data_IF_065946647568
#
_entry.id   IF_065946647568
#
_cell.length_a   1.000
_cell.length_b   1.000
_cell.length_c   1.000
_cell.angle_alpha   90.00
_cell.angle_beta   90.00
_cell.angle_gamma   90.00
#
_symmetry.space_group_name_H-M   'P 1'
#
loop_
_entity.id
_entity.type
_entity.pdbx_description
1 polymer ?
#
# COMPACT_ATOMS: atom_id res chain seq x y z
N UNK A 1 -16.91 -1.54 0.37
CA UNK A 1 -16.44 -2.33 -1.32
C UNK A 1 -16.39 -1.35 -2.35
N UNK A 2 -14.85 -0.66 -2.25
CA UNK A 2 -14.29 0.11 -3.04
C UNK A 2 -13.30 0.15 -4.16
N UNK A 3 -13.22 0.03 -5.32
CA UNK A 3 -13.45 0.00 -6.46
C UNK A 3 -14.80 -0.13 -6.82
N UNK A 4 -14.99 0.62 -8.48
CA UNK A 4 -16.35 0.63 -9.29
C UNK A 4 -17.36 1.16 -8.63
N UNK A 5 -17.77 2.07 -9.73
CA UNK A 5 -19.08 2.31 -10.27
C UNK A 5 -20.10 0.94 -10.15
N UNK A 6 -21.14 0.90 -9.34
CA UNK A 6 -22.02 -0.25 -9.67
C UNK A 6 -21.97 -1.03 -11.19
N UNK A 7 -21.95 0.44 -12.28
CA UNK A 7 -21.06 -0.32 -13.20
C UNK A 7 -20.25 -1.44 -13.56
N UNK A 8 -19.20 -1.33 -13.04
CA UNK A 8 -18.24 -1.47 -13.50
C UNK A 8 -17.82 -3.10 -12.59
N UNK A 9 -18.63 -2.62 -11.02
CA UNK A 9 -18.73 -4.04 -10.50
C UNK A 9 -20.17 -4.65 -11.43
N UNK A 10 -21.12 -4.56 -11.79
CA UNK A 10 -22.10 -5.37 -13.30
C UNK A 10 -21.29 -6.02 -13.94
N UNK A 11 -19.98 -5.56 -14.61
CA UNK A 11 -19.54 -6.17 -15.89
C UNK A 11 -18.40 -6.44 -15.44
N UNK A 12 -17.62 -7.02 -14.35
CA UNK A 12 -16.17 -7.13 -13.95
C UNK A 12 -15.94 -8.78 -14.96
N UNK A 13 -16.86 -9.29 -14.57
CA UNK A 13 -16.77 -10.93 -15.11
C UNK A 13 -16.35 -11.46 -16.45
N UNK A 14 -16.78 -9.97 -17.35
CA UNK A 14 -17.50 -9.93 -18.76
C UNK A 14 -16.69 -9.27 -19.53
N UNK A 15 -15.47 -8.95 -18.92
CA UNK A 15 -14.53 -7.88 -19.77
C UNK A 15 -12.95 -7.98 -19.32
N UNK A 16 -12.04 -7.50 -20.41
CA UNK A 16 -10.68 -7.51 -20.02
C UNK A 16 -10.07 -6.69 -19.64
N UNK A 17 -9.18 -5.92 -19.14
CA UNK A 17 -8.71 -4.88 -18.35
C UNK A 17 -8.40 -3.54 -19.16
N UNK A 18 -8.41 -3.27 -20.38
CA UNK A 18 -8.03 -2.34 -21.15
C UNK A 18 -9.94 -1.74 -21.03
N UNK A 19 -10.93 -3.03 -21.75
CA UNK A 19 -12.02 -2.12 -21.65
C UNK A 19 -12.76 -1.94 -19.78
N UNK A 20 -12.32 -2.30 -19.10
CA UNK A 20 -12.70 -2.06 -17.84
C UNK A 20 -11.85 -0.60 -17.27
N UNK A 21 -10.81 -0.09 -17.65
CA UNK A 21 -9.92 1.04 -17.89
C UNK A 21 -10.85 2.29 -17.92
N UNK A 22 -11.28 1.80 -19.84
CA UNK A 22 -12.29 2.60 -20.60
C UNK A 22 -13.65 2.76 -19.62
N UNK A 23 -13.85 1.89 -19.00
CA UNK A 23 -15.15 1.85 -18.39
C UNK A 23 -15.40 3.13 -17.39
N UNK A 24 -14.31 2.18 -16.34
CA UNK A 24 -14.25 3.27 -15.30
C UNK A 24 -13.58 4.63 -15.72
N UNK A 25 -12.71 5.11 -16.76
CA UNK A 25 -12.74 6.50 -17.18
C UNK A 25 -14.03 6.98 -17.34
N UNK A 26 -14.86 6.64 -18.43
CA UNK A 26 -16.12 7.30 -19.01
C UNK A 26 -16.84 7.49 -17.83
N UNK A 27 -17.28 6.35 -16.64
CA UNK A 27 -17.52 6.75 -15.40
C UNK A 27 -17.80 8.15 -14.74
N UNK A 28 -16.74 7.92 -14.46
CA UNK A 28 -15.67 9.01 -14.23
C UNK A 28 -16.50 10.34 -14.83
N UNK A 29 -16.11 10.47 -15.89
CA UNK A 29 -16.57 11.35 -16.99
C UNK A 29 -18.13 12.01 -16.57
N UNK A 30 -19.01 10.83 -16.22
CA UNK A 30 -20.20 11.10 -16.24
C UNK A 30 -20.28 11.67 -14.90
N UNK A 31 -19.82 11.54 -14.00
CA UNK A 31 -20.30 11.45 -12.70
C UNK A 31 -19.79 13.30 -12.05
N UNK A 32 -18.78 13.92 -13.13
CA UNK A 32 -18.09 15.17 -12.88
C UNK A 32 -18.95 16.24 -14.39
N UNK A 33 -19.95 15.78 -15.14
CA UNK A 33 -20.49 16.30 -15.90
C UNK A 33 -21.98 17.32 -15.69
N UNK A 34 -21.57 18.78 -15.33
CA UNK A 34 -22.40 19.82 -14.95
C UNK A 34 -22.97 19.94 -16.61
N UNK A 35 -24.67 19.08 -16.96
CA UNK A 35 -25.11 18.98 -17.92
C UNK A 35 -25.97 18.01 -18.07
N UNK A 36 -26.75 17.87 -19.41
CA UNK A 36 -27.76 16.75 -19.54
C UNK A 36 -27.33 15.41 -19.82
N UNK A 37 -26.59 15.04 -19.02
CA UNK A 37 -26.34 13.48 -18.74
C UNK A 37 -25.34 12.64 -20.08
N UNK A 38 -25.66 13.41 -20.58
CA UNK A 38 -25.06 12.55 -22.07
C UNK A 38 -23.41 12.87 -23.02
N UNK A 39 -22.39 12.62 -21.80
CA UNK A 39 -21.20 12.64 -22.40
C UNK A 39 -21.01 11.39 -23.62
N UNK A 40 -21.06 11.97 -24.99
CA UNK A 40 -20.35 10.95 -25.55
C UNK A 40 -18.67 11.12 -26.28
N UNK A 41 -18.41 9.84 -26.56
CA UNK A 41 -16.78 9.72 -26.76
C UNK A 41 -16.42 9.33 -28.06
N UNK A 42 -15.89 9.95 -29.13
CA UNK A 42 -15.05 9.02 -30.04
C UNK A 42 -13.78 8.47 -29.66
N UNK A 43 -14.05 7.27 -30.46
CA UNK A 43 -12.70 6.09 -30.11
C UNK A 43 -11.48 7.36 -30.23
N UNK A 44 -11.39 8.41 -31.16
CA UNK A 44 -10.16 9.07 -31.37
C UNK A 44 -10.39 10.11 -30.03
N UNK A 45 -11.13 10.06 -29.38
CA UNK A 45 -11.37 11.61 -28.60
C UNK A 45 -10.81 10.87 -27.04
N UNK A 46 -11.58 9.50 -27.11
CA UNK A 46 -11.12 9.19 -25.44
C UNK A 46 -9.42 8.45 -25.87
N UNK A 47 -8.86 7.87 -26.89
CA UNK A 47 -7.72 7.66 -26.71
C UNK A 47 -6.74 8.66 -26.73
N UNK A 48 -7.54 10.22 -26.95
CA UNK A 48 -6.52 11.36 -26.77
C UNK A 48 -6.35 11.93 -25.63
N UNK A 49 -7.41 11.57 -24.82
CA UNK A 49 -8.41 12.02 -23.59
C UNK A 49 -6.94 11.56 -22.47
N UNK A 50 -7.42 9.71 -22.95
CA UNK A 50 -6.88 8.80 -21.59
C UNK A 50 -5.12 8.99 -22.16
N UNK A 51 -4.53 9.03 -22.88
CA UNK A 51 -3.34 9.33 -23.45
C UNK A 51 -3.15 7.45 -23.96
N UNK A 52 -3.80 6.71 -24.70
CA UNK A 52 -3.95 5.35 -24.87
C UNK A 52 -3.84 4.98 -26.42
N UNK A 53 -3.65 4.48 -26.72
CA UNK A 53 -3.47 4.00 -28.73
C UNK A 53 -5.06 4.03 -29.08
N UNK A 54 -4.96 4.34 -29.83
CA UNK A 54 -6.85 4.69 -30.68
C UNK A 54 -6.79 3.35 -30.87
N UNK A 55 -6.31 1.99 -31.29
CA UNK A 55 -6.56 0.86 -31.52
C UNK A 55 -6.94 0.10 -30.29
N UNK A 56 -6.15 0.16 -29.17
CA UNK A 56 -6.81 0.14 -27.64
C UNK A 56 -7.76 0.62 -27.46
N UNK A 57 -8.38 2.12 -27.41
CA UNK A 57 -9.59 2.55 -26.97
C UNK A 57 -10.87 2.17 -27.76
N UNK A 58 -10.28 1.28 -28.96
CA UNK A 58 -11.45 1.19 -30.18
C UNK A 58 -11.65 -0.30 -30.14
N UNK A 59 -10.62 -1.39 -29.39
CA UNK A 59 -10.77 -2.52 -29.10
C UNK A 59 -11.57 -2.64 -27.51
N UNK A 60 -11.20 -2.14 -26.40
CA UNK A 60 -11.93 -1.82 -25.10
C UNK A 60 -13.45 -1.64 -25.96
N UNK A 61 -14.09 -0.70 -26.55
CA UNK A 61 -14.89 0.30 -26.81
C UNK A 61 -15.79 -1.03 -27.33
N UNK A 62 -15.09 -1.60 -28.43
CA UNK A 62 -15.80 -2.70 -28.82
C UNK A 62 -16.52 -3.70 -28.01
N UNK A 63 -15.33 -3.88 -26.77
CA UNK A 63 -15.94 -5.24 -25.78
C UNK A 63 -16.80 -4.73 -25.01
N UNK A 64 -16.74 -3.68 -24.73
CA UNK A 64 -18.09 -2.83 -23.94
C UNK A 64 -19.78 -2.93 -24.31
N UNK A 65 -19.03 -2.47 -26.33
CA UNK A 65 -20.52 -2.50 -26.53
C UNK A 65 -21.11 -4.14 -26.46
N UNK A 66 -20.53 -4.83 -26.91
CA UNK A 66 -20.83 -6.52 -26.25
C UNK A 66 -21.18 -7.23 -25.69
N UNK A 67 -20.60 -6.28 -24.52
CA UNK A 67 -21.56 -6.67 -23.35
C UNK A 67 -22.52 -5.59 -22.97
N UNK A 68 -22.85 -4.86 -23.59
CA UNK A 68 -23.90 -3.56 -23.27
C UNK A 68 -23.72 -2.28 -22.52
N UNK A 69 -22.55 -2.45 -21.98
CA UNK A 69 -21.77 -1.29 -20.76
C UNK A 69 -21.67 -0.16 -21.06
N UNK A 70 -21.43 -0.07 -22.69
CA UNK A 70 -21.85 1.17 -23.72
C UNK A 70 -22.28 0.97 -24.66
N UNK A 71 -22.94 1.82 -25.50
CA UNK A 71 -23.94 2.30 -26.70
C UNK A 71 -22.96 2.84 -27.59
N UNK A 72 -23.37 2.02 -28.72
CA UNK A 72 -22.87 2.31 -30.05
C UNK A 72 -23.44 4.04 -30.68
N UNK A 73 -23.44 5.01 -30.95
CA UNK A 73 -24.13 5.63 -31.14
C UNK A 73 -23.67 6.43 -32.55
N UNK A 74 -24.47 6.37 -33.50
CA UNK A 74 -24.02 6.83 -35.24
C UNK A 74 -25.20 8.11 -35.30
N UNK A 75 -24.83 8.99 -36.06
CA UNK A 75 -25.07 9.88 -35.72
C UNK A 75 -25.15 10.62 -37.45
N UNK A 76 -25.87 10.74 -38.95
CA UNK A 76 -25.89 10.88 -39.95
C UNK A 76 -25.59 12.45 -39.73
N UNK A 77 -24.77 12.84 -39.97
CA UNK A 77 -24.52 13.97 -40.01
C UNK A 77 -23.92 14.55 -41.62
N UNK A 78 -24.86 15.30 -42.69
CA UNK A 78 -25.27 15.52 -44.02
C UNK A 78 -24.56 14.16 -45.10
N UNK A 79 -23.93 14.76 -45.96
CA UNK A 79 -22.91 14.02 -47.20
C UNK A 79 -21.80 13.71 -46.58
N UNK A 80 -21.80 12.29 -45.65
CA UNK A 80 -20.57 12.15 -45.40
C UNK A 80 -20.80 10.67 -44.53
N UNK A 81 -19.48 9.93 -44.42
CA UNK A 81 -19.59 8.95 -43.61
C UNK A 81 -20.15 9.35 -41.86
N UNK A 82 -21.53 8.24 -41.13
CA UNK A 82 -21.51 8.22 -39.88
C UNK A 82 -20.24 8.45 -39.30
N UNK A 83 -20.93 9.89 -37.92
CA UNK A 83 -19.79 9.86 -37.12
C UNK A 83 -20.16 8.47 -35.90
N UNK A 84 -19.31 8.38 -35.52
CA UNK A 84 -19.77 7.40 -34.54
C UNK A 84 -19.21 7.36 -33.13
N UNK A 85 -20.55 7.65 -31.78
CA UNK A 85 -19.43 7.72 -30.68
C UNK A 85 -20.37 6.85 -29.76
N UNK A 86 -19.87 6.79 -28.44
CA UNK A 86 -20.13 5.85 -27.69
C UNK A 86 -20.51 6.44 -26.71
N UNK A 87 -21.35 6.20 -25.79
CA UNK A 87 -21.94 6.71 -24.26
C UNK A 87 -22.57 5.52 -23.25
N UNK A 88 -22.34 5.60 -21.96
CA UNK A 88 -22.82 4.98 -21.24
C UNK A 88 -24.47 5.36 -21.29
N UNK A 89 -25.42 3.97 -21.23
CA UNK A 89 -26.66 4.26 -21.48
C UNK A 89 -27.46 4.91 -19.81
N UNK A 90 -28.37 5.56 -20.12
CA UNK A 90 -28.55 6.68 -19.19
C UNK A 90 -29.24 5.69 -18.24
N UNK A 91 -29.35 4.77 -17.99
CA UNK A 91 -30.37 3.69 -16.80
C UNK A 91 -29.36 3.63 -16.48
N UNK A 92 -28.03 3.60 -17.10
CA UNK A 92 -26.51 3.13 -15.83
C UNK A 92 -26.04 4.22 -15.44
N UNK A 93 -26.08 5.55 -16.38
CA UNK A 93 -25.33 6.68 -15.67
C UNK A 93 -26.33 7.52 -14.49
N UNK A 94 -27.51 7.09 -14.50
CA UNK A 94 -28.28 8.03 -13.12
C UNK A 94 -27.83 6.84 -12.10
N UNK A 95 -27.39 5.57 -12.05
CA UNK A 95 -26.59 4.74 -11.21
C UNK A 95 -25.05 4.87 -10.82
N UNK A 96 -24.45 5.77 -11.92
CA UNK A 96 -23.17 6.05 -11.25
C UNK A 96 -23.40 7.50 -10.61
N UNK A 97 -24.01 8.18 -10.59
CA UNK A 97 -24.22 9.47 -10.32
C UNK A 97 -24.90 9.80 -8.93
N UNK A 98 -25.92 8.69 -8.43
CA UNK A 98 -26.70 8.39 -7.44
C UNK A 98 -25.41 7.58 -6.02
N UNK A 99 -24.41 7.83 -6.81
CA UNK A 99 -22.88 6.95 -5.82
C UNK A 99 -21.78 8.31 -5.75
N UNK A 100 -22.21 9.03 -4.52
CA UNK A 100 -21.77 10.44 -3.63
C UNK A 100 -20.26 10.13 -3.03
N UNK A 101 -19.82 8.63 -2.71
CA UNK A 101 -18.22 8.65 -2.57
C UNK A 101 -17.77 7.15 -2.94
N UNK A 102 -17.31 7.81 -4.68
CA UNK A 102 -16.96 6.38 -5.65
C UNK A 102 -15.51 5.86 -5.34
N UNK A 103 -14.97 6.87 -4.55
CA UNK A 103 -13.54 5.83 -4.30
C UNK A 103 -12.70 5.92 -3.21
N UNK A 104 -13.33 6.46 -2.09
CA UNK A 104 -13.46 6.70 -0.82
C UNK A 104 -11.80 7.54 -0.19
N UNK A 105 -11.53 6.91 0.54
CA UNK A 105 -10.26 8.07 1.17
C UNK A 105 -9.32 8.53 0.11
N UNK A 106 -9.07 8.00 -0.96
CA UNK A 106 -7.88 8.13 -1.84
C UNK A 106 -8.77 8.96 -3.53
N UNK A 107 -9.71 9.11 -3.07
CA UNK A 107 -10.44 9.94 -4.07
C UNK A 107 -9.65 10.58 -5.05
N UNK A 108 -9.08 11.53 -4.93
CA UNK A 108 -8.22 12.30 -5.70
C UNK A 108 -7.23 11.72 -6.42
N UNK A 109 -6.60 10.53 -6.05
CA UNK A 109 -5.48 10.08 -6.50
C UNK A 109 -5.92 9.08 -7.89
N UNK A 110 -7.22 8.83 -7.23
CA UNK A 110 -8.08 7.72 -8.35
C UNK A 110 -8.27 8.57 -9.64
N UNK A 111 -9.36 9.27 -9.20
CA UNK A 111 -9.66 10.17 -10.19
C UNK A 111 -8.45 10.90 -10.94
N UNK A 112 -7.24 11.19 -10.72
CA UNK A 112 -6.02 11.63 -11.15
C UNK A 112 -5.44 10.41 -12.14
N UNK A 113 -5.79 9.09 -11.76
CA UNK A 113 -5.50 7.94 -12.42
C UNK A 113 -6.42 7.95 -13.51
N UNK A 114 -7.45 7.99 -13.68
CA UNK A 114 -8.94 8.18 -14.49
C UNK A 114 -8.64 9.34 -15.19
N UNK A 115 -8.55 10.80 -15.07
CA UNK A 115 -8.27 11.61 -16.03
C UNK A 115 -8.09 12.36 -16.78
N UNK A 116 -7.20 11.05 -17.05
CA UNK A 116 -6.35 11.71 -18.48
C UNK A 116 -4.83 12.53 -18.22
N UNK A 117 -4.81 12.24 -16.68
CA UNK A 117 -3.59 13.35 -16.59
C UNK A 117 -2.57 12.16 -16.72
N UNK A 118 -0.97 13.28 -16.58
CA UNK A 118 -0.10 12.60 -17.00
C UNK A 118 0.71 12.03 -15.61
N UNK A 119 0.53 11.13 -15.61
CA UNK A 119 1.40 10.80 -14.09
C UNK A 119 3.09 9.63 -15.05
N UNK A 120 3.82 11.13 -14.09
CA UNK A 120 5.22 10.67 -14.68
C UNK A 120 5.64 9.88 -13.67
N UNK A 121 6.70 8.48 -14.16
CA UNK A 121 6.99 7.69 -13.65
C UNK A 121 8.47 7.24 -13.86
N UNK A 122 9.10 7.67 -12.83
CA UNK A 122 10.38 7.41 -13.08
C UNK A 122 11.06 6.12 -12.98
N UNK A 123 12.31 5.44 -13.47
CA UNK A 123 12.78 3.93 -12.36
C UNK A 123 13.50 4.69 -11.07
N UNK A 124 13.11 3.09 -10.16
CA UNK A 124 13.63 3.77 -8.72
C UNK A 124 14.94 4.53 -9.07
N UNK A 125 15.24 5.25 -8.29
CA UNK A 125 16.93 5.81 -8.60
C UNK A 125 17.43 6.57 -9.74
N UNK A 126 16.34 6.82 -10.31
CA UNK A 126 16.56 7.61 -11.49
C UNK A 126 16.73 9.37 -10.78
N UNK A 127 17.14 9.90 -11.65
CA UNK A 127 17.21 11.18 -10.90
C UNK A 127 15.98 12.08 -11.67
N UNK A 128 15.22 12.77 -10.83
CA UNK A 128 14.13 13.85 -11.14
C UNK A 128 14.81 14.29 -12.63
N UNK A 129 15.63 15.21 -12.54
CA UNK A 129 15.80 16.29 -13.69
C UNK A 129 15.55 14.90 -14.98
N UNK A 130 16.16 13.70 -14.78
CA UNK A 130 16.25 12.59 -16.18
C UNK A 130 14.98 12.29 -16.24
N UNK A 131 13.68 12.67 -15.74
CA UNK A 131 12.18 12.43 -15.76
C UNK A 131 11.70 13.45 -16.95
N UNK A 132 12.03 14.54 -16.75
CA UNK A 132 11.66 15.64 -17.32
C UNK A 132 12.62 15.64 -18.73
N UNK A 133 13.69 15.12 -18.70
CA UNK A 133 15.06 15.32 -20.57
C UNK A 133 14.27 13.91 -21.11
N UNK A 134 14.08 12.77 -20.24
CA UNK A 134 13.53 11.72 -21.06
C UNK A 134 11.94 12.23 -21.56
N UNK A 135 10.80 13.02 -21.29
CA UNK A 135 9.58 13.22 -21.87
C UNK A 135 9.72 14.33 -22.68
N UNK A 136 11.14 14.89 -22.67
CA UNK A 136 11.25 15.87 -23.98
C UNK A 136 11.95 15.57 -25.19
N UNK A 137 13.10 14.66 -24.94
CA UNK A 137 12.87 14.20 -26.67
C UNK A 137 12.28 12.59 -27.03
N UNK A 138 11.71 13.34 -28.06
CA UNK A 138 11.59 12.63 -29.37
C UNK A 138 12.41 13.01 -30.45
N UNK A 139 13.29 12.22 -30.94
CA UNK A 139 13.58 12.36 -32.10
C UNK A 139 12.14 12.04 -33.09
N UNK A 140 11.89 12.40 -33.91
CA UNK A 140 11.13 12.29 -34.82
C UNK A 140 9.59 12.01 -34.93
N UNK A 141 9.43 12.91 -34.01
CA UNK A 141 7.59 12.98 -34.50
C UNK A 141 6.58 12.34 -34.28
N UNK A 142 6.52 10.80 -34.05
CA UNK A 142 5.63 9.87 -34.23
C UNK A 142 5.33 9.56 -32.30
N UNK A 143 3.66 9.58 -32.28
CA UNK A 143 3.24 8.39 -31.36
C UNK A 143 3.87 7.63 -30.74
N UNK A 144 3.86 7.41 -29.86
CA UNK A 144 4.88 6.46 -29.39
C UNK A 144 4.35 5.62 -28.33
N UNK A 145 4.48 4.11 -28.54
CA UNK A 145 3.70 3.50 -28.02
C UNK A 145 3.26 3.42 -26.34
N UNK A 146 2.13 3.19 -25.91
CA UNK A 146 2.00 3.02 -24.47
C UNK A 146 2.96 1.98 -23.36
N UNK A 147 3.97 2.70 -22.42
CA UNK A 147 4.47 2.16 -21.56
C UNK A 147 6.14 2.82 -21.91
N UNK A 148 6.41 2.98 -23.33
CA UNK A 148 7.33 4.10 -23.59
C UNK A 148 7.33 4.97 -22.41
N UNK A 149 8.83 5.45 -22.30
CA UNK A 149 8.89 7.54 -21.47
C UNK A 149 8.17 7.32 -20.37
N UNK A 150 8.76 6.36 -19.23
CA UNK A 150 8.30 6.84 -17.90
C UNK A 150 6.50 7.42 -17.51
N UNK A 151 5.87 6.87 -18.10
CA UNK A 151 4.18 6.58 -18.65
C UNK A 151 3.65 4.90 -17.84
N UNK A 152 2.72 5.29 -16.80
CA UNK A 152 1.72 3.99 -16.51
C UNK A 152 0.81 4.02 -17.46
N UNK A 153 0.59 2.64 -18.29
CA UNK A 153 -0.11 1.63 -18.98
C UNK A 153 -1.38 2.22 -18.53
N UNK A 154 -2.68 1.39 -19.47
CA UNK A 154 -4.05 1.63 -18.61
C UNK A 154 -4.29 0.89 -17.65
N UNK A 155 -4.02 -0.55 -17.78
CA UNK A 155 -4.13 -1.87 -17.07
C UNK A 155 -2.44 -1.37 -15.90
N UNK A 156 -1.68 -0.74 -15.60
CA UNK A 156 -1.14 -0.10 -14.41
C UNK A 156 -1.88 1.08 -13.51
N UNK A 157 -2.36 1.45 -14.09
CA UNK A 157 -3.51 2.89 -13.57
C UNK A 157 -4.70 2.07 -12.98
N UNK A 158 -5.32 1.25 -13.93
CA UNK A 158 -6.58 -0.10 -13.71
C UNK A 158 -6.31 -0.88 -11.81
N UNK A 159 -5.08 -1.23 -11.90
CA UNK A 159 -4.34 -1.95 -11.11
C UNK A 159 -4.29 -0.99 -9.46
N UNK A 160 -2.90 0.13 -9.85
CA UNK A 160 -3.00 0.98 -8.98
C UNK A 160 -4.62 1.68 -8.28
N UNK A 161 -5.03 1.61 -9.26
CA UNK A 161 -6.53 1.96 -8.79
C UNK A 161 -7.18 1.10 -7.68
N UNK A 162 -6.95 -0.10 -7.86
CA UNK A 162 -7.94 -1.37 -7.08
C UNK A 162 -6.89 -1.36 -5.80
N UNK A 163 -5.42 -0.78 -5.70
CA UNK A 163 -4.84 -0.93 -4.13
C UNK A 163 -5.55 0.32 -4.14
N UNK A 164 -5.18 1.18 -4.85
CA UNK A 164 -5.37 2.75 -4.30
C UNK A 164 -7.28 3.28 -2.99
N UNK A 165 -8.05 1.97 -3.52
CA UNK A 165 -9.69 2.25 -3.38
C UNK A 165 -9.45 1.35 -1.98
N UNK A 166 -9.23 0.26 -1.94
CA UNK A 166 -8.74 -0.60 -0.53
C UNK A 166 -7.51 0.18 -0.08
N UNK A 167 -6.95 0.85 0.10
CA UNK A 167 -6.01 1.53 0.77
C UNK A 167 -6.09 2.51 1.87
N UNK A 168 -5.86 2.69 2.97
CA UNK A 168 -5.83 3.06 4.17
C UNK A 168 -5.44 4.56 3.56
N UNK A 169 -5.89 5.63 4.76
CA UNK A 169 -6.06 6.51 4.63
C UNK A 169 -3.94 7.05 4.83
N UNK A 170 -3.15 6.09 5.14
CA UNK A 170 -1.46 5.89 5.28
C UNK A 170 -0.84 5.28 3.88
N UNK A 171 -2.31 4.80 2.95
CA UNK A 171 -1.65 3.85 1.82
C UNK A 171 -1.52 2.34 2.05
N UNK A 172 -1.90 1.64 3.38
CA UNK A 172 -1.99 0.40 3.76
C UNK A 172 -2.94 -0.48 2.80
N UNK A 173 -2.76 -1.79 1.87
CA UNK A 173 -3.63 -2.27 1.79
C UNK A 173 -3.44 -3.82 2.17
N UNK A 174 -5.03 -4.11 3.15
CA UNK A 174 -4.89 -5.45 4.24
C UNK A 174 -5.83 -5.98 3.02
N UNK A 175 -6.05 -7.26 3.01
CA UNK A 175 -7.24 -8.52 2.81
C UNK A 175 -7.31 -8.34 1.26
N UNK A 176 -6.40 -8.09 0.38
CA UNK A 176 -6.56 -7.55 -0.84
C UNK A 176 -5.75 -8.86 -1.91
N UNK A 177 -6.50 -10.14 -1.73
CA UNK A 177 -5.81 -11.63 -2.55
C UNK A 177 -5.58 -11.25 -3.88
N UNK A 178 -4.86 -12.01 -4.22
CA UNK A 178 -4.17 -12.14 -5.72
C UNK A 178 -5.79 -12.48 -6.96
N UNK A 179 -6.44 -13.39 -6.17
CA UNK A 179 -7.93 -13.64 -7.24
C UNK A 179 -9.04 -12.38 -6.90
N UNK A 180 -8.83 -11.62 -5.83
CA UNK A 180 -9.32 -10.26 -5.61
C UNK A 180 -8.67 -8.95 -6.74
N UNK A 181 -7.88 -9.12 -6.73
CA UNK A 181 -7.24 -8.42 -7.81
C UNK A 181 -7.31 -8.85 -8.51
N UNK A 182 -7.31 -10.19 -9.51
CA UNK A 182 -7.65 -10.66 -10.77
C UNK A 182 -8.92 -10.26 -11.10
N UNK A 183 -9.68 -10.76 -10.38
CA UNK A 183 -11.37 -10.28 -10.47
C UNK A 183 -11.76 -8.89 -10.31
N UNK A 184 -10.69 -8.11 -10.04
CA UNK A 184 -11.25 -6.25 -10.15
C UNK A 184 -10.60 -5.73 -11.76
N UNK A 185 -9.53 -6.35 -11.39
CA UNK A 185 -8.87 -5.82 -12.78
C UNK A 185 -8.74 -6.23 -14.12
N UNK A 186 -9.23 -7.36 -13.90
CA UNK A 186 -9.59 -8.39 -15.38
C UNK A 186 -8.26 -8.78 -16.03
N UNK A 187 -7.23 -9.26 -14.78
CA UNK A 187 -5.88 -9.78 -15.20
C UNK A 187 -5.77 -11.07 -14.86
N UNK A 188 -4.69 -11.44 -15.99
CA UNK A 188 -4.26 -12.93 -15.37
C UNK A 188 -3.32 -12.76 -14.53
N UNK A 189 -2.77 -14.26 -14.15
CA UNK A 189 -2.20 -14.23 -12.90
C UNK A 189 -0.43 -13.66 -13.32
N UNK A 190 0.09 -14.21 -14.00
CA UNK A 190 1.23 -14.06 -14.81
C UNK A 190 1.19 -12.42 -14.96
N UNK A 191 0.23 -11.84 -15.73
CA UNK A 191 0.31 -10.23 -15.81
C UNK A 191 -0.38 -9.46 -14.92
N UNK A 192 -1.09 -10.20 -13.60
CA UNK A 192 -0.89 -9.35 -12.08
C UNK A 192 0.67 -9.15 -11.90
N UNK A 193 1.53 -9.99 -11.67
CA UNK A 193 2.74 -10.35 -10.83
C UNK A 193 3.40 -9.22 -11.67
N UNK A 194 3.84 -9.59 -13.01
CA UNK A 194 4.59 -8.59 -13.84
C UNK A 194 4.10 -7.07 -13.43
N UNK A 195 2.64 -6.38 -13.02
CA UNK A 195 2.54 -5.41 -13.19
C UNK A 195 2.45 -4.74 -11.74
N UNK A 196 2.44 -5.65 -10.65
CA UNK A 196 2.75 -5.57 -9.26
C UNK A 196 4.29 -5.33 -8.96
N UNK A 197 4.90 -5.77 -9.91
CA UNK A 197 6.87 -6.17 -9.47
C UNK A 197 6.73 -4.66 -10.53
N UNK A 198 6.49 -4.20 -11.83
CA UNK A 198 6.43 -3.07 -12.15
C UNK A 198 5.76 -1.67 -11.37
N UNK A 199 4.83 -1.89 -10.53
CA UNK A 199 4.58 -1.05 -9.88
C UNK A 199 5.32 -0.41 -8.44
N UNK A 200 5.89 -1.84 -7.94
CA UNK A 200 7.06 -1.44 -7.22
C UNK A 200 8.50 -0.88 -8.05
N UNK A 201 8.76 -1.09 -8.83
CA UNK A 201 9.88 -0.71 -9.71
C UNK A 201 10.17 0.59 -9.66
N UNK A 202 8.65 0.71 -10.00
CA UNK A 202 8.67 2.45 -10.03
C UNK A 202 8.36 3.43 -9.12
N UNK A 203 8.56 2.81 -8.15
CA UNK A 203 7.95 3.22 -6.53
C UNK A 203 6.83 3.94 -5.93
N UNK A 204 5.41 2.93 -6.56
CA UNK A 204 4.27 3.86 -6.26
C UNK A 204 3.76 2.36 -5.16
N UNK A 205 4.63 1.77 -5.38
CA UNK A 205 4.82 0.51 -4.05
C UNK A 205 5.94 0.66 -3.07
N UNK A 206 5.54 1.07 -1.79
CA UNK A 206 7.14 1.26 -1.34
C UNK A 206 7.38 -0.11 -0.93
N UNK A 207 6.51 -0.92 -0.24
CA UNK A 207 6.86 -2.17 0.14
C UNK A 207 5.95 -2.90 -0.36
N UNK A 208 5.40 -4.17 -0.04
CA UNK A 208 4.85 -5.45 0.00
C UNK A 208 5.92 -6.58 1.00
N UNK A 209 4.73 -6.77 1.48
CA UNK A 209 4.96 -8.42 2.67
C UNK A 209 4.13 -9.25 1.53
N UNK A 210 4.78 -10.60 1.04
CA UNK A 210 4.13 -11.66 0.71
C UNK A 210 2.88 -12.55 1.59
N UNK A 211 1.94 -12.95 0.71
CA UNK A 211 0.80 -13.76 1.42
C UNK A 211 1.22 -15.07 2.11
N UNK A 212 0.79 -15.65 2.87
CA UNK A 212 1.31 -17.11 3.02
C UNK A 212 -0.33 -17.49 3.54
N UNK A 213 0.20 -19.02 3.49
CA UNK A 213 -0.69 -19.85 4.27
C UNK A 213 0.00 -20.30 5.76
N UNK A 214 -1.42 -20.89 6.56
CA UNK A 214 -0.46 -21.11 7.92
C UNK A 214 -2.05 -21.06 8.94
N UNK A 215 -1.64 -21.97 9.80
CA UNK A 215 -2.18 -22.85 11.09
C UNK A 215 -2.43 -21.48 11.56
N UNK A 216 -1.34 -20.97 12.15
CA UNK A 216 -1.37 -19.62 13.05
C UNK A 216 -2.40 -18.52 13.15
N UNK A 217 -2.79 -18.48 11.86
CA UNK A 217 -3.90 -17.19 11.40
C UNK A 217 -5.25 -17.80 11.17
N UNK A 218 -6.32 -17.54 11.94
CA UNK A 218 -7.90 -17.94 12.35
C UNK A 218 -8.23 -17.64 10.36
N UNK A 219 -7.65 -16.89 9.12
CA UNK A 219 -7.77 -16.49 7.62
C UNK A 219 -6.62 -17.62 7.50
N UNK A 220 -7.09 -18.91 7.04
CA UNK A 220 -5.88 -19.78 6.69
C UNK A 220 -4.98 -19.59 5.91
N UNK A 221 -5.45 -18.86 4.68
CA UNK A 221 -4.78 -18.04 3.86
C UNK A 221 -4.66 -16.19 4.07
N UNK A 222 -3.44 -15.87 4.34
CA UNK A 222 -3.55 -14.52 4.18
C UNK A 222 -3.08 -14.17 3.15
N UNK A 223 -3.75 -12.56 2.69
CA UNK A 223 -3.07 -11.95 1.60
C UNK A 223 -2.41 -11.33 1.60
N UNK A 224 -1.51 -10.52 0.61
CA UNK A 224 -0.18 -9.95 0.55
C UNK A 224 -0.75 -8.97 0.79
N UNK A 225 0.18 -8.36 1.53
CA UNK A 225 0.11 -6.67 2.36
C UNK A 225 0.85 -5.90 1.63
N UNK A 226 0.27 -4.36 0.73
CA UNK A 226 0.64 -3.31 -0.02
C UNK A 226 1.01 -2.26 0.70
N UNK A 227 2.57 -1.75 0.83
CA UNK A 227 2.45 0.28 1.37
C UNK A 227 2.38 0.60 0.15
N UNK A 228 1.62 1.49 -0.23
CA UNK A 228 1.68 2.55 -1.26
C UNK A 228 2.12 3.97 -0.68
N UNK A 229 2.74 4.32 -2.21
CA UNK A 229 3.56 5.54 -2.06
C UNK A 229 2.65 6.69 -2.37
N UNK A 230 1.86 7.30 -1.43
CA UNK A 230 0.43 8.35 -1.33
C UNK A 230 1.52 9.89 -2.04
N UNK A 231 2.42 9.92 -1.41
CA UNK A 231 3.53 10.94 -2.02
C UNK A 231 4.21 10.72 -3.64
N UNK A 232 4.05 9.70 -3.56
CA UNK A 232 4.78 9.38 -4.94
C UNK A 232 4.71 10.82 -6.23
N UNK A 233 5.78 11.26 -7.03
CA UNK A 233 5.61 12.62 -7.70
C UNK A 233 5.11 12.81 -8.90
N UNK A 234 4.89 11.75 -9.23
CA UNK A 234 3.47 11.13 -10.54
C UNK A 234 2.30 11.74 -9.76
N UNK A 235 1.82 11.76 -8.61
CA UNK A 235 0.78 12.15 -8.58
C UNK A 235 0.55 13.75 -8.24
N UNK A 236 1.74 14.09 -8.49
CA UNK A 236 1.61 15.94 -8.23
C UNK A 236 2.60 16.24 -6.79
N UNK A 237 2.82 17.33 -6.86
CA UNK A 237 3.69 18.22 -5.45
C UNK A 237 2.42 18.28 -4.09
N UNK A 238 1.45 17.76 -4.16
CA UNK A 238 0.76 17.89 -2.99
C UNK A 238 1.29 16.77 -2.02
N UNK A 239 1.90 17.42 -1.22
CA UNK A 239 2.72 16.91 -0.12
C UNK A 239 1.97 15.93 1.21
N UNK A 240 0.98 14.83 0.60
CA UNK A 240 -0.34 14.07 1.40
C UNK A 240 0.25 13.60 2.92
N UNK A 241 1.12 13.29 2.68
CA UNK A 241 1.95 12.38 3.79
C UNK A 241 3.09 12.55 4.05
N UNK A 242 3.93 12.29 5.52
CA UNK A 242 5.37 12.79 5.71
C UNK A 242 5.83 11.34 6.46
N UNK A 243 6.98 11.01 5.72
CA UNK A 243 8.16 9.47 6.32
C UNK A 243 8.93 10.20 7.48
N UNK A 244 8.87 9.78 8.61
CA UNK A 244 9.90 9.80 9.28
C UNK A 244 10.55 8.61 9.42
N UNK A 245 11.52 8.52 9.70
CA UNK A 245 13.01 7.91 9.91
C UNK A 245 13.20 7.80 11.02
N UNK A 246 13.67 6.83 12.12
CA UNK A 246 14.66 7.63 12.93
C UNK A 246 15.72 5.89 13.25
N UNK A 247 16.67 6.19 13.48
CA UNK A 247 17.65 5.25 13.35
C UNK A 247 18.64 5.56 14.95
N UNK A 248 18.82 4.74 15.50
CA UNK A 248 19.40 4.24 16.82
C UNK A 248 21.16 4.23 16.61
N UNK A 249 21.61 4.71 17.59
CA UNK A 249 23.39 5.09 18.31
C UNK A 249 23.51 3.69 18.05
N UNK A 250 22.68 2.58 18.71
CA UNK A 250 23.47 1.33 19.02
C UNK A 250 24.05 0.41 18.10
N UNK A 251 25.32 0.46 17.74
CA UNK A 251 25.87 -0.17 16.91
C UNK A 251 25.84 -1.85 16.81
N UNK A 252 24.79 -2.34 18.45
CA UNK A 252 24.37 -3.48 18.85
C UNK A 252 23.15 -3.91 17.88
N UNK A 253 23.30 -4.92 17.28
CA UNK A 253 22.08 -5.36 16.83
C UNK A 253 20.73 -5.48 17.44
N UNK A 254 19.81 -4.10 17.23
CA UNK A 254 18.51 -4.71 18.01
C UNK A 254 17.99 -5.68 17.09
N UNK A 255 17.52 -6.61 17.83
CA UNK A 255 17.12 -7.88 17.48
C UNK A 255 15.41 -7.52 17.11
N UNK A 256 14.86 -8.11 15.68
CA UNK A 256 14.12 -7.72 15.17
C UNK A 256 12.96 -7.87 15.67
N UNK A 257 11.46 -7.90 15.52
CA UNK A 257 10.74 -8.39 16.36
C UNK A 257 10.45 -9.98 15.46
N UNK A 258 10.22 -10.16 14.12
CA UNK A 258 10.12 -10.93 13.84
C UNK A 258 11.34 -12.57 13.92
N UNK A 259 12.61 -11.62 14.89
CA UNK A 259 13.74 -12.23 15.21
C UNK A 259 13.43 -12.74 16.72
N UNK A 260 12.67 -11.58 18.09
CA UNK A 260 12.20 -12.35 18.47
C UNK A 260 11.30 -13.53 18.64
N UNK A 261 10.04 -13.53 17.47
CA UNK A 261 9.25 -14.43 17.37
C UNK A 261 10.04 -15.90 16.79
N UNK A 262 11.29 -16.02 15.97
CA UNK A 262 11.67 -16.93 15.18
C UNK A 262 13.30 -17.52 16.60
N UNK A 263 13.28 -16.79 17.54
CA UNK A 263 14.58 -17.18 18.34
C UNK A 263 14.35 -18.09 19.01
N UNK A 264 15.52 -18.89 19.07
CA UNK A 264 14.86 -19.96 20.50
C UNK A 264 16.08 -19.89 21.48
N UNK A 265 16.68 -18.33 21.26
CA UNK A 265 17.51 -17.92 22.45
C UNK A 265 17.25 -16.81 23.39
N UNK A 266 17.98 -16.88 24.68
CA UNK A 266 17.79 -16.05 25.55
C UNK A 266 17.99 -14.45 25.69
N UNK A 267 17.50 -13.50 25.84
CA UNK A 267 18.38 -12.07 26.44
C UNK A 267 17.72 -10.59 26.04
N UNK A 268 16.74 -9.88 26.50
CA UNK A 268 17.46 -9.36 27.21
C UNK A 268 16.73 -9.07 28.46
N UNK A 269 17.91 -8.77 29.16
CA UNK A 269 17.93 -9.60 31.00
C UNK A 269 17.01 -9.16 31.23
N UNK A 270 16.26 -9.95 31.91
CA UNK A 270 16.10 -10.16 33.72
C UNK A 270 16.27 -11.67 34.59
N UNK A 271 17.25 -11.94 34.98
CA UNK A 271 17.22 -13.15 35.77
C UNK A 271 15.77 -13.47 36.50
N UNK A 272 15.09 -14.42 36.58
CA UNK A 272 13.48 -14.93 37.26
C UNK A 272 12.65 -15.64 36.82
N UNK A 273 12.68 -16.50 37.15
CA UNK A 273 11.17 -17.72 37.14
C UNK A 273 11.04 -18.39 36.23
N UNK A 274 10.69 -20.11 36.89
CA UNK A 274 10.26 -21.17 35.75
C UNK A 274 9.01 -20.80 34.88
N UNK A 275 8.11 -19.92 35.90
CA UNK A 275 7.14 -19.66 35.17
C UNK A 275 6.82 -18.56 34.08
N UNK A 276 8.54 -18.34 33.59
CA UNK A 276 8.46 -17.56 32.22
C UNK A 276 9.24 -18.34 31.13
N UNK A 277 9.57 -19.26 31.54
CA UNK A 277 10.14 -19.93 30.74
C UNK A 277 9.29 -21.13 30.41
N UNK A 278 7.94 -21.18 30.90
CA UNK A 278 6.50 -22.08 30.41
C UNK A 278 6.23 -21.32 29.90
N UNK A 279 5.65 -20.43 30.13
CA UNK A 279 4.57 -19.04 28.87
C UNK A 279 5.66 -19.08 27.26
N UNK A 280 6.61 -18.65 27.32
CA UNK A 280 7.72 -18.65 26.57
C UNK A 280 7.64 -20.30 25.65
N UNK A 281 7.49 -21.63 26.40
CA UNK A 281 7.65 -22.62 25.84
C UNK A 281 6.03 -23.26 24.95
N UNK A 282 5.12 -22.57 25.49
CA UNK A 282 4.14 -22.66 25.04
C UNK A 282 3.95 -21.62 24.09
N UNK A 283 4.00 -20.65 23.62
CA UNK A 283 4.26 -19.63 22.40
C UNK A 283 5.55 -20.19 21.93
N UNK A 284 6.46 -20.59 21.70
CA UNK A 284 7.33 -21.16 20.88
C UNK A 284 6.89 -23.12 20.32
N UNK A 285 6.32 -23.15 21.03
CA UNK A 285 5.18 -24.50 20.69
C UNK A 285 4.03 -23.74 19.81
N UNK A 286 3.79 -23.01 19.61
CA UNK A 286 2.48 -22.67 18.83
C UNK A 286 2.64 -22.32 17.50
N UNK A 287 4.48 -21.81 17.61
CA UNK A 287 4.79 -20.87 16.56
C UNK A 287 5.85 -22.07 15.83
N UNK A 288 5.74 -23.33 16.34
CA UNK A 288 7.30 -23.98 15.82
C UNK A 288 6.37 -24.55 14.33
N UNK A 289 7.53 -24.55 13.53
CA UNK A 289 7.69 -25.45 12.19
C UNK A 289 6.75 -23.97 11.35
N UNK A 290 6.73 -23.15 11.28
CA UNK A 290 5.83 -22.23 10.62
C UNK A 290 7.43 -21.87 9.90
N UNK A 291 7.01 -21.07 8.44
CA UNK A 291 8.14 -20.61 7.31
C UNK A 291 8.10 -18.78 7.81
N UNK A 292 9.48 -18.71 7.39
CA UNK A 292 10.19 -17.09 7.77
C UNK A 292 8.71 -16.15 7.07
N UNK A 293 7.74 -16.22 5.84
CA UNK A 293 6.83 -15.72 5.30
C UNK A 293 5.67 -15.50 6.55
N UNK A 294 5.44 -16.20 7.94
CA UNK A 294 4.72 -15.89 8.56
C UNK A 294 5.34 -15.26 9.78
N UNK A 295 6.41 -15.56 9.75
CA UNK A 295 6.72 -14.23 10.85
C UNK A 295 6.54 -12.60 10.22
N UNK A 296 7.32 -12.39 9.00
CA UNK A 296 7.03 -11.17 8.35
C UNK A 296 5.52 -10.94 8.22
N UNK A 297 4.56 -11.91 7.97
CA UNK A 297 3.22 -11.35 8.34
C UNK A 297 2.73 -10.86 9.73
N UNK A 298 2.88 -12.06 10.38
CA UNK A 298 2.79 -11.98 12.18
C UNK A 298 3.07 -10.38 12.57
N UNK A 299 4.78 -9.74 12.32
CA UNK A 299 5.25 -8.95 12.07
C UNK A 299 4.54 -7.53 11.67
N UNK A 300 3.99 -7.20 10.49
CA UNK A 300 3.50 -6.70 9.96
C UNK A 300 1.89 -6.41 10.79
N UNK A 301 1.38 -7.58 11.31
CA UNK A 301 -0.04 -7.61 11.42
C UNK A 301 0.28 -6.91 13.43
N UNK A 302 1.67 -6.80 14.24
CA UNK A 302 1.83 -6.49 15.47
C UNK A 302 2.03 -4.57 14.71
N UNK A 303 2.76 -4.71 14.24
CA UNK A 303 2.95 -2.80 13.93
C UNK A 303 1.61 -2.11 13.72
N UNK A 304 0.37 -2.95 12.78
CA UNK A 304 -0.55 -2.72 12.77
C UNK A 304 -1.70 -1.69 13.95
N UNK A 305 -1.69 -3.23 14.93
CA UNK A 305 -1.71 -3.05 16.27
C UNK A 305 -1.32 -2.12 16.62
N UNK A 306 -0.02 -2.01 16.96
CA UNK A 306 1.26 -0.93 17.80
C UNK A 306 0.81 0.63 17.02
N UNK A 307 0.25 1.03 15.59
CA UNK A 307 -0.15 2.34 15.60
C UNK A 307 -0.95 2.51 15.97
N UNK A 308 -2.43 1.72 16.08
CA UNK A 308 -3.75 1.79 16.77
C UNK A 308 -3.17 2.26 18.12
N UNK A 309 -2.25 1.80 18.76
CA UNK A 309 -2.05 1.74 20.59
C UNK A 309 -1.20 3.21 20.25
N UNK A 310 -0.38 3.34 19.36
CA UNK A 310 0.17 5.09 19.23
C UNK A 310 -0.80 6.02 19.10
N UNK A 311 -1.59 5.59 17.97
CA UNK A 311 -2.39 6.67 17.81
C UNK A 311 -3.20 7.14 18.97
N UNK A 312 -4.00 6.13 19.78
CA UNK A 312 -4.74 6.45 20.87
C UNK A 312 -4.29 6.81 22.17
N UNK A 313 -3.10 6.09 22.51
CA UNK A 313 -2.33 6.50 24.01
C UNK A 313 -0.71 6.95 23.97
N UNK A 314 -0.71 7.32 23.12
CA UNK A 314 0.77 8.26 22.62
C UNK A 314 1.64 8.76 23.42
N UNK A 315 0.67 9.62 24.93
CA UNK A 315 1.42 9.99 25.93
C UNK A 315 0.89 9.08 26.95
N UNK A 316 0.28 7.70 27.20
CA UNK A 316 0.41 7.06 28.47
C UNK A 316 1.54 5.77 28.19
N UNK A 317 2.01 6.28 27.00
CA UNK A 317 2.90 5.02 26.30
C UNK A 317 4.35 5.49 26.25
N UNK A 318 4.47 6.92 27.04
CA UNK A 318 5.85 7.69 26.75
C UNK A 318 5.76 7.88 28.37
N UNK A 319 5.15 7.78 29.59
CA UNK A 319 4.96 7.88 31.45
C UNK A 319 4.95 6.72 32.19
N UNK A 320 5.44 5.54 30.86
CA UNK A 320 4.72 3.76 31.46
C UNK A 320 3.49 3.65 32.08
N UNK A 321 2.04 4.98 31.73
CA UNK A 321 1.30 4.71 32.24
C UNK A 321 0.48 3.61 32.30
N UNK A 322 -0.51 2.70 33.11
CA UNK A 322 -1.43 1.78 32.25
C UNK A 322 -2.15 1.99 31.00
N UNK A 323 -2.51 1.24 30.03
CA UNK A 323 -3.04 1.26 28.67
C UNK A 323 -4.14 0.31 28.91
N UNK A 324 -5.48 0.59 28.72
CA UNK A 324 -6.27 -0.49 28.22
C UNK A 324 -6.11 -1.47 27.12
N UNK A 325 -6.05 -2.06 27.21
CA UNK A 325 -5.72 -3.74 25.91
C UNK A 325 -6.90 -4.53 25.77
N UNK A 326 -7.84 -4.27 26.23
CA UNK A 326 -9.07 -5.47 26.39
C UNK A 326 -9.31 -5.39 25.09
N UNK A 327 -9.71 -4.09 23.90
CA UNK A 327 -9.74 -4.13 22.59
C UNK A 327 -8.95 -4.41 21.96
N UNK A 328 -7.62 -4.69 21.89
CA UNK A 328 -5.91 -5.29 21.31
C UNK A 328 -6.04 -6.50 21.28
N UNK A 329 -7.00 -6.97 23.00
CA UNK A 329 -7.04 -8.34 23.09
C UNK A 329 -8.40 -9.49 22.44
N UNK A 330 -9.11 -8.78 22.13
CA UNK A 330 -9.71 -8.89 21.08
C UNK A 330 -9.66 -8.97 19.95
N UNK A 331 -8.84 -7.79 19.30
CA UNK A 331 -8.76 -8.49 17.96
C UNK A 331 -7.76 -9.38 17.64
N UNK A 332 -6.34 -9.49 18.37
CA UNK A 332 -5.30 -10.09 18.45
C UNK A 332 -5.79 -11.85 18.79
N UNK A 333 -7.44 -11.68 19.62
CA UNK A 333 -7.97 -13.35 19.58
C UNK A 333 -8.97 -13.61 18.12
N UNK A 334 -9.39 -12.83 17.64
CA UNK A 334 -10.04 -12.79 16.29
C UNK A 334 -9.27 -12.98 14.90
N UNK A 335 -8.25 -12.62 15.18
CA UNK A 335 -7.11 -12.21 13.70
C UNK A 335 -6.18 -13.88 13.70
N UNK A 336 -5.79 -14.41 15.44
CA UNK A 336 -5.51 -15.57 15.81
C UNK A 336 -6.16 -16.80 15.42
N UNK A 337 -5.66 -17.86 15.16
CA UNK A 337 -6.16 -19.51 15.41
C UNK A 337 -5.98 -19.83 16.36
N UNK A 338 -7.14 -20.46 17.24
CA UNK A 338 -6.76 -21.06 18.52
C UNK A 338 -6.18 -22.92 18.20
N UNK A 339 -5.38 -23.36 18.34
CA UNK A 339 -4.77 -24.55 18.05
C UNK A 339 -5.58 -25.56 18.82
N UNK A 340 -5.65 -26.97 18.31
CA UNK A 340 -6.87 -27.85 18.55
C UNK A 340 -6.40 -28.58 20.01
N UNK A 341 -7.33 -28.78 20.69
CA UNK A 341 -6.90 -29.55 21.68
C UNK A 341 -6.51 -30.47 21.54
N UNK A 342 -5.40 -31.04 21.82
CA UNK A 342 -4.71 -32.04 22.28
C UNK A 342 -4.49 -32.66 23.23
N UNK A 343 -4.87 -33.62 23.71
CA UNK A 343 -5.39 -34.02 24.42
C UNK A 343 -5.54 -33.31 26.33
N UNK A 344 -5.18 -32.48 26.22
CA UNK A 344 -5.64 -31.44 27.23
C UNK A 344 -6.88 -31.53 28.08
N UNK A 345 -7.12 -30.99 29.48
CA UNK A 345 -8.53 -30.71 29.77
C UNK A 345 -8.83 -29.31 29.31
N UNK A 346 -10.23 -29.03 29.44
CA UNK A 346 -10.37 -27.77 28.41
C UNK A 346 -9.80 -26.28 29.15
N UNK A 347 -9.65 -26.64 30.38
CA UNK A 347 -9.28 -25.83 31.17
C UNK A 347 -7.52 -25.47 30.87
N UNK A 348 -6.98 -26.28 30.81
CA UNK A 348 -5.62 -25.88 30.54
C UNK A 348 -5.81 -25.70 28.77
N UNK A 349 -6.25 -25.78 27.63
CA UNK A 349 -6.36 -25.31 26.47
C UNK A 349 -6.56 -24.01 26.71
N UNK A 350 -7.73 -23.86 27.77
CA UNK A 350 -8.42 -22.01 27.45
C UNK A 350 -7.04 -21.44 28.18
N UNK A 351 -6.02 -21.95 29.25
CA UNK A 351 -5.16 -20.92 29.70
C UNK A 351 -4.33 -20.99 28.60
N UNK A 352 -3.92 -22.04 27.90
CA UNK A 352 -2.80 -21.89 27.46
C UNK A 352 -2.50 -21.09 25.78
N UNK A 353 -3.98 -21.08 25.58
CA UNK A 353 -4.85 -19.81 24.48
C UNK A 353 -4.29 -18.80 24.98
N UNK A 354 -4.94 -18.37 26.42
CA UNK A 354 -4.86 -17.07 27.06
C UNK A 354 -3.83 -16.53 27.69
N UNK A 355 -2.61 -17.67 27.39
CA UNK A 355 -0.88 -17.12 27.60
C UNK A 355 -0.19 -16.82 26.26
N UNK A 356 -1.05 -17.43 25.14
CA UNK A 356 -0.31 -16.81 23.74
C UNK A 356 -1.23 -15.64 23.70
N UNK A 357 -2.19 -15.38 23.68
CA UNK A 357 -2.63 -14.31 23.42
C UNK A 357 -2.16 -12.72 24.55
N UNK A 358 -2.25 -13.00 25.47
CA UNK A 358 -1.45 -12.27 26.47
C UNK A 358 0.03 -11.98 26.32
N UNK A 359 0.67 -12.90 25.32
CA UNK A 359 1.84 -12.58 24.77
C UNK A 359 2.17 -11.99 23.50
N UNK A 360 1.27 -11.82 22.46
CA UNK A 360 1.16 -10.93 21.73
C UNK A 360 0.63 -9.80 21.88
N UNK A 361 -0.54 -9.22 22.73
CA UNK A 361 -0.86 -8.25 23.42
C UNK A 361 0.50 -7.18 24.13
N UNK A 362 1.34 -8.17 24.59
CA UNK A 362 2.52 -7.75 25.34
C UNK A 362 3.60 -6.97 24.29
N UNK A 363 3.26 -8.13 23.69
CA UNK A 363 4.26 -7.69 22.48
C UNK A 363 4.08 -6.39 21.52
N UNK A 364 2.99 -6.24 21.49
CA UNK A 364 2.24 -5.00 20.43
C UNK A 364 2.47 -3.52 21.67
N UNK A 365 2.55 -4.03 23.08
CA UNK A 365 2.64 -2.77 23.56
C UNK A 365 4.17 -2.15 23.47
N UNK A 366 4.86 -3.65 23.90
CA UNK A 366 6.46 -3.07 23.86
C UNK A 366 7.10 -2.75 22.72
N UNK A 367 6.40 -3.05 21.49
CA UNK A 367 6.51 -2.48 20.76
C UNK A 367 6.12 -0.87 20.39
N UNK A 368 4.79 -0.54 20.80
CA UNK A 368 4.32 0.89 20.63
C UNK A 368 5.52 1.79 21.75
N UNK A 369 6.11 1.25 22.75
CA UNK A 369 6.69 1.51 23.69
C UNK A 369 7.89 2.05 22.85
N UNK A 370 8.70 1.55 22.01
CA UNK A 370 9.84 1.64 21.40
C UNK A 370 9.54 2.62 20.84
N UNK A 371 8.68 2.59 19.82
CA UNK A 371 8.51 3.51 18.69
C UNK A 371 7.90 5.06 19.62
N UNK A 372 7.10 4.80 20.33
CA UNK A 372 6.63 6.36 21.10
C UNK A 372 7.88 6.81 21.93
N UNK A 373 9.23 6.03 22.29
CA UNK A 373 10.40 6.22 22.79
C UNK A 373 11.32 6.72 21.57
N UNK A 374 11.15 6.30 20.76
CA UNK A 374 12.00 6.75 20.01
C UNK A 374 12.05 8.08 19.12
N UNK A 375 10.41 7.69 18.55
CA UNK A 375 9.75 9.55 18.05
C UNK A 375 9.66 10.34 18.78
N UNK A 376 9.60 9.99 20.11
CA UNK A 376 9.10 11.00 21.32
C UNK A 376 10.74 12.03 21.34
N UNK A 377 12.06 11.40 21.17
CA UNK A 377 12.98 12.15 21.16
C UNK A 377 13.19 13.30 20.24
N UNK A 378 12.29 13.53 19.34
CA UNK A 378 12.20 14.70 18.45
C UNK A 378 10.86 15.85 18.78
N UNK A 379 10.71 15.40 20.15
CA UNK A 379 9.68 16.44 20.62
C UNK A 379 9.28 18.05 19.65
N UNK A 380 10.18 18.43 19.19
CA UNK A 380 10.36 19.88 18.36
C UNK A 380 9.41 19.73 17.06
N UNK A 381 9.39 18.35 17.01
CA UNK A 381 8.66 17.68 15.43
C UNK A 381 6.91 17.72 15.84
N UNK A 382 6.12 18.99 15.24
CA UNK A 382 4.64 18.84 15.86
C UNK A 382 4.29 18.22 14.77
N UNK A 383 3.64 16.69 15.58
CA UNK A 383 2.40 16.76 14.65
C UNK A 383 1.36 15.56 15.47
N UNK A 384 0.42 15.48 15.05
CA UNK A 384 -0.62 14.74 15.74
C UNK A 384 -0.35 12.79 15.94
N UNK A 385 -0.77 12.31 16.76
CA UNK A 385 -0.26 10.59 17.23
C UNK A 385 -1.58 9.97 16.43
N UNK A 386 -2.30 10.55 16.48
CA UNK A 386 -4.02 10.06 15.86
C UNK A 386 -3.41 9.88 14.26
N UNK A 387 -2.42 10.68 13.58
CA UNK A 387 -2.18 10.40 12.07
C UNK A 387 -1.06 9.92 11.87
N UNK A 388 -0.51 8.79 12.94
CA UNK A 388 0.65 8.11 12.55
C UNK A 388 0.32 6.39 11.91
N UNK A 389 1.44 6.06 11.41
CA UNK A 389 1.14 4.44 10.86
C UNK A 389 2.58 3.98 11.40
N UNK A 390 2.76 2.95 11.23
CA UNK A 390 4.97 2.02 11.51
C UNK A 390 4.43 1.55 10.20
N UNK A 391 5.59 1.97 9.62
CA UNK A 391 6.02 1.16 8.01
C UNK A 391 6.91 -0.58 8.53
N UNK A 392 6.49 -0.93 7.98
CA UNK A 392 8.14 -2.14 8.06
C UNK A 392 9.12 -2.15 7.10
N UNK A 393 10.22 -2.09 7.98
CA UNK A 393 11.28 -2.01 7.80
C UNK A 393 11.97 -3.49 7.24
N UNK A 394 12.77 -3.29 6.13
CA UNK A 394 13.52 -5.12 6.12
C UNK A 394 14.24 -5.56 6.79
N UNK A 395 14.10 -6.95 7.89
CA UNK A 395 14.05 -7.53 8.73
C UNK A 395 15.74 -7.82 8.95
N UNK A 396 16.45 -7.23 8.03
CA UNK A 396 18.19 -7.72 7.72
C UNK A 396 18.41 -6.52 9.06
N UNK A 397 18.17 -5.39 8.95
CA UNK A 397 19.21 -3.85 9.46
C UNK A 397 18.90 -4.38 10.89
N UNK A 398 17.86 -5.25 11.46
CA UNK A 398 17.30 -5.19 13.22
C UNK A 398 16.35 -4.14 13.17
N UNK A 399 16.04 -3.46 14.56
CA UNK A 399 15.34 -2.70 14.59
C UNK A 399 15.89 -1.31 14.76
N UNK A 400 17.61 -1.18 13.93
CA UNK A 400 18.38 -0.09 14.20
C UNK A 400 17.56 1.07 13.53
N UNK A 401 17.26 0.89 12.62
CA UNK A 401 15.95 1.49 11.72
C UNK A 401 14.64 1.38 11.86
N UNK A 402 13.77 2.44 12.31
CA UNK A 402 12.26 2.42 12.09
C UNK A 402 12.09 3.14 11.74
N UNK A 403 10.69 3.09 10.72
CA UNK A 403 10.16 4.29 10.12
C UNK A 403 8.26 4.49 10.37
N UNK A 404 7.80 5.15 10.51
CA UNK A 404 6.45 5.99 10.14
C UNK A 404 6.12 6.72 9.38
N UNK A 405 4.75 6.52 8.96
CA UNK A 405 4.01 7.59 7.58
C UNK A 405 3.23 8.41 8.82
N UNK A 406 2.93 9.87 8.57
CA UNK A 406 2.63 10.34 8.90
C UNK A 406 1.36 11.31 7.98
N UNK A 407 0.39 11.71 8.78
CA UNK A 407 -0.67 12.42 7.33
C UNK A 407 -1.77 13.28 8.09
N UNK A 408 -1.39 14.53 8.29
CA UNK A 408 -0.74 15.47 6.72
C UNK A 408 1.29 15.25 7.40
N UNK A 409 1.74 15.93 6.33
CA UNK A 409 3.29 16.23 6.79
C UNK A 409 3.43 16.55 7.89
N UNK A 410 3.95 16.85 8.87
CA UNK A 410 3.78 17.76 9.92
C UNK A 410 4.70 19.10 9.70
N UNK A 411 4.52 20.14 10.23
CA UNK A 411 5.18 21.58 10.47
C UNK A 411 6.57 21.37 10.48
N UNK A 412 7.51 22.25 9.43
CA UNK A 412 8.66 22.89 9.81
C UNK A 412 9.53 21.66 9.61
N UNK A 413 9.53 20.70 9.08
CA UNK A 413 10.33 19.31 8.18
C UNK A 413 10.02 19.27 6.65
N UNK A 414 10.77 18.69 5.98
CA UNK A 414 10.84 17.91 5.21
C UNK A 414 10.11 16.78 5.27
N UNK A 415 9.58 16.25 3.69
CA UNK A 415 8.32 15.20 3.86
C UNK A 415 9.00 13.85 3.95
N UNK A 416 9.96 13.67 4.01
CA UNK A 416 10.92 12.69 4.21
C UNK A 416 11.99 12.97 4.98
N UNK A 417 11.93 12.72 6.31
CA UNK A 417 12.98 13.20 7.14
C UNK A 417 13.87 11.72 8.07
N UNK A 418 15.07 12.13 7.71
CA UNK A 418 16.23 11.08 9.13
C UNK A 418 16.46 11.81 10.03
N UNK A 419 15.91 11.24 11.15
CA UNK A 419 16.71 11.68 12.52
C UNK A 419 17.44 10.46 12.75
N UNK A 420 18.48 10.71 13.20
CA UNK A 420 19.90 10.04 14.34
C UNK A 420 20.02 10.49 15.32
N UNK A 421 19.70 8.95 16.07
CA UNK A 421 20.03 9.08 17.80
C UNK A 421 21.96 9.55 17.81
N UNK A 422 21.79 10.70 18.34
CA UNK A 422 23.50 11.02 18.47
C UNK A 422 24.20 10.33 19.97
N UNK A 423 23.40 10.97 20.46
CA UNK A 423 23.25 9.95 22.34
C UNK A 423 22.12 9.56 22.46
N UNK A 424 21.88 8.55 23.68
CA UNK A 424 21.40 8.12 24.38
C UNK A 424 20.06 8.80 24.64
N UNK A 425 18.80 8.65 23.88
CA UNK A 425 17.49 9.46 24.37
C UNK A 425 17.70 10.69 23.41
N UNK A 426 18.72 10.98 22.72
CA UNK A 426 18.79 12.26 21.55
C UNK A 426 18.87 11.88 20.72
N UNK A 427 17.91 12.72 19.58
CA UNK A 427 18.13 12.24 18.39
C UNK A 427 17.97 13.98 17.49
N UNK A 428 18.63 13.92 16.68
CA UNK A 428 18.91 15.16 15.92
C UNK A 428 18.26 14.98 14.03
N UNK A 429 17.80 15.86 13.51
CA UNK A 429 17.67 15.92 12.30
C UNK A 429 19.08 14.99 11.44
N UNK A 430 19.31 14.02 10.91
CA UNK A 430 20.62 13.98 10.07
C UNK A 430 20.64 14.08 8.15
N UNK A 431 19.63 14.50 7.96
CA UNK A 431 19.09 14.51 6.40
C UNK A 431 17.78 14.67 6.42
N UNK A 432 17.54 15.73 5.40
CA UNK A 432 15.77 15.80 5.02
C UNK A 432 15.72 15.97 3.73
N UNK A 433 14.61 15.45 3.01
CA UNK A 433 14.63 15.53 1.92
C UNK A 433 13.07 15.89 1.35
N UNK A 434 12.91 16.14 0.06
CA UNK A 434 11.55 17.38 -0.20
C UNK A 434 10.46 16.08 -0.22
N UNK A 435 10.71 14.92 -0.93
CA UNK A 435 10.37 13.53 -0.98
C UNK A 435 10.61 12.69 -0.56
N UNK A 436 9.99 11.44 -0.89
CA UNK A 436 10.76 10.21 -0.60
C UNK A 436 11.52 9.74 -1.56
N UNK A 437 11.15 10.50 -3.12
CA UNK A 437 12.23 10.05 -4.30
C UNK A 437 13.38 10.53 -4.58
N UNK A 438 14.22 11.62 -3.59
CA UNK A 438 15.27 12.55 -3.68
C UNK A 438 16.34 11.70 -2.54
N UNK A 439 15.51 10.76 -1.75
CA UNK A 439 16.73 9.90 -0.88
C UNK A 439 17.52 9.05 -1.93
N UNK A 440 18.58 8.54 -1.47
CA UNK A 440 19.45 7.71 -2.39
C UNK A 440 18.79 6.40 -2.25
N UNK A 441 18.18 5.87 -3.66
CA UNK A 441 18.03 4.38 -3.27
C UNK A 441 18.14 3.25 -2.31
N UNK A 442 19.71 3.24 -2.63
CA UNK A 442 19.79 2.23 -1.59
C UNK A 442 19.37 2.43 0.04
N UNK A 443 19.51 3.98 0.53
CA UNK A 443 19.14 3.98 1.86
C UNK A 443 17.73 4.24 1.77
N UNK A 444 16.88 4.51 1.04
CA UNK A 444 15.50 3.87 0.61
C UNK A 444 15.29 2.39 0.87
N UNK A 445 16.03 1.56 0.36
CA UNK A 445 15.61 0.02 0.79
C UNK A 445 15.89 0.00 2.41
N UNK A 446 17.23 0.63 2.91
CA UNK A 446 17.21 -0.10 4.32
C UNK A 446 16.48 0.87 5.18
N UNK A 447 15.74 1.74 4.34
CA UNK A 447 14.62 2.37 5.88
C UNK A 447 13.11 1.91 4.95
N UNK A 448 12.72 0.35 4.39
CA UNK A 448 11.66 0.11 4.66
C UNK A 448 10.61 0.59 3.13
N UNK A 449 11.46 2.14 2.83
CA UNK A 449 10.56 2.64 1.71
C UNK A 449 10.96 2.37 0.25
N UNK A 450 11.89 1.16 0.12
CA UNK A 450 11.46 0.63 -1.16
C UNK A 450 11.75 -0.68 -1.15
N UNK A 451 11.15 -1.72 -2.01
CA UNK A 451 11.60 -3.28 -2.60
C UNK A 451 12.94 -3.16 -2.75
N UNK A 452 13.87 -4.17 -2.53
CA UNK A 452 15.01 -4.34 -3.15
C UNK A 452 15.01 -4.77 -4.41
N UNK A 453 14.88 -4.05 -5.76
CA UNK A 453 15.25 -4.45 -7.34
C UNK A 453 16.22 -5.51 -7.08
N UNK A 454 16.04 -6.61 -7.87
CA UNK A 454 16.90 -7.98 -8.56
C UNK A 454 18.69 -6.50 -8.47
N UNK A 455 19.30 -7.50 -8.06
CA UNK A 455 20.74 -7.23 -8.30
C UNK A 455 21.21 -6.53 -9.41
N UNK A 456 20.76 -7.07 -10.43
CA UNK A 456 21.10 -6.33 -11.87
C UNK A 456 21.27 -4.64 -12.18
N UNK A 457 19.95 -4.33 -11.23
CA UNK A 457 19.83 -2.81 -11.28
C UNK A 457 20.63 -2.13 -10.03
N UNK A 458 20.96 -2.72 -8.84
CA UNK A 458 22.16 -2.18 -8.24
C UNK A 458 22.75 -2.06 -8.20
N UNK A 459 23.56 -2.61 -9.68
CA UNK A 459 24.95 -2.15 -9.77
C UNK A 459 25.19 -0.68 -10.37
N UNK A 460 25.86 0.41 -9.58
CA UNK A 460 27.08 1.08 -10.33
C UNK A 460 27.83 0.45 -11.29
N UNK A 461 27.63 0.84 -12.41
CA UNK A 461 29.43 0.40 -13.02
C UNK A 461 30.18 1.80 -12.29
N UNK A 462 30.83 1.48 -11.32
CA UNK A 462 31.69 2.21 -10.78
C UNK A 462 32.97 2.31 -12.12
N UNK A 463 33.39 3.16 -12.75
CA UNK A 463 34.31 4.00 -13.46
C UNK A 463 35.38 4.47 -12.43
#
# INVERSE_FOLDING_TARGET
MLLHTKIVDVYQSECGPDARFVLEAMALGVSRGDGDGRKRYSSKALAKWLRVSEKLASDALAELVAIGAVERVSTISGAGRPSITYEIPPSKADAVKEQYDFYGMNTTIIEQLFSGAEILTGKLGALVKTITETATLAKAGKPTPPGARSRLSAANRLLLGALLSRADRFGAVYGLGSSELMRLTGLDNESLKHRLKRLGALGLIRSYVPGASSVVFRVKKVPSIYFLNLDHPGFGWQRRCGVLVHISARDEKRISFAEILMSKSPAVGYAGSMERDEKKQIVTHFLRGQEDEVFDLLEVVLFRYASELLQRFWYELGVDRPIDTAGLHEQIFDDLQKPPSEESTKVEADHRWDTIISFFVRLVVDIAKDYRTRFGQASWIEYSPENLSILPVKQKTGQIIIAVVLVPVPRGIAACTVLRETRLGVAEIRDEYWSESEMPLERRVQCGLASPLPRRLMAKKSF
#
